data_IF_577159968875
#
_entry.id   IF_577159968875
#
_cell.length_a   1.000
_cell.length_b   1.000
_cell.length_c   1.000
_cell.angle_alpha   90.00
_cell.angle_beta   90.00
_cell.angle_gamma   90.00
#
_symmetry.space_group_name_H-M   'P 1'
#
loop_
_entity.id
_entity.type
_entity.pdbx_description
1 polymer ?
#
# COMPACT_ATOMS: atom_id res chain seq x y z
N UNK A 1 -10.42 -27.76 -22.53
CA UNK A 1 -8.91 -27.13 -23.32
C UNK A 1 -8.74 -25.54 -22.25
N UNK A 2 -7.64 -25.72 -21.31
CA UNK A 2 -7.15 -24.69 -20.67
C UNK A 2 -6.02 -23.55 -20.84
N UNK A 3 -6.87 -22.77 -21.60
CA UNK A 3 -5.40 -21.68 -22.12
C UNK A 3 -4.87 -21.42 -20.06
N UNK A 4 -3.64 -21.72 -20.25
CA UNK A 4 -2.52 -21.20 -19.56
C UNK A 4 -2.28 -19.84 -20.08
N UNK A 5 -2.59 -18.47 -19.97
CA UNK A 5 -1.71 -17.60 -20.40
C UNK A 5 -0.40 -17.40 -19.20
N UNK A 6 1.00 -17.61 -19.85
CA UNK A 6 2.17 -17.25 -18.95
C UNK A 6 2.25 -16.09 -19.05
N UNK A 7 1.80 -15.18 -18.39
CA UNK A 7 2.60 -13.96 -18.09
C UNK A 7 3.82 -14.43 -17.91
N UNK A 8 4.42 -13.63 -19.47
CA UNK A 8 5.62 -13.47 -19.24
C UNK A 8 5.68 -12.02 -19.23
N UNK A 9 5.97 -11.32 -17.99
CA UNK A 9 6.19 -10.27 -17.50
C UNK A 9 7.95 -9.98 -17.59
N UNK A 10 7.92 -9.35 -18.65
CA UNK A 10 9.05 -8.73 -19.16
C UNK A 10 9.25 -7.89 -18.34
N UNK A 11 10.30 -7.80 -17.37
CA UNK A 11 10.69 -6.10 -16.70
C UNK A 11 11.80 -5.48 -17.81
N UNK A 12 11.34 -4.30 -18.26
CA UNK A 12 12.01 -3.84 -19.16
C UNK A 12 13.75 -3.63 -18.52
N UNK A 13 14.06 -4.60 -18.30
CA UNK A 13 15.87 -4.84 -17.60
C UNK A 13 16.26 -4.39 -18.67
N UNK A 14 17.39 -3.58 -18.54
CA UNK A 14 18.48 -3.38 -19.18
C UNK A 14 19.49 -3.87 -19.92
N UNK A 15 19.80 -4.19 -20.69
CA UNK A 15 20.91 -5.00 -21.27
C UNK A 15 21.42 -5.54 -20.55
N UNK A 16 22.62 -5.30 -19.65
CA UNK A 16 23.42 -5.42 -18.30
C UNK A 16 23.45 -6.43 -16.89
N UNK A 17 21.49 -6.50 -17.19
CA UNK A 17 20.62 -7.44 -15.90
C UNK A 17 20.29 -8.73 -16.77
N UNK A 18 20.30 -8.71 -17.73
CA UNK A 18 19.80 -9.59 -18.69
C UNK A 18 21.04 -10.41 -18.88
N UNK A 19 22.19 -9.99 -19.36
CA UNK A 19 23.82 -10.48 -19.09
C UNK A 19 23.98 -11.25 -17.91
N UNK A 20 23.73 -10.06 -16.88
CA UNK A 20 23.80 -11.24 -15.21
C UNK A 20 22.64 -12.26 -14.67
N UNK A 21 22.01 -12.64 -15.71
CA UNK A 21 20.79 -13.00 -14.86
C UNK A 21 21.63 -14.45 -16.50
N UNK A 22 21.95 -14.07 -17.38
CA UNK A 22 22.59 -15.24 -18.38
C UNK A 22 23.78 -15.93 -17.70
N UNK A 23 24.78 -15.10 -16.94
CA UNK A 23 26.13 -15.03 -16.35
C UNK A 23 25.96 -15.92 -15.39
N UNK A 24 24.38 -15.80 -14.53
CA UNK A 24 23.95 -16.21 -13.08
C UNK A 24 23.94 -18.07 -13.72
N UNK A 25 23.12 -18.21 -14.62
CA UNK A 25 22.37 -19.59 -15.38
C UNK A 25 23.73 -20.12 -16.01
N UNK A 26 24.91 -19.32 -16.67
CA UNK A 26 26.26 -19.88 -17.16
C UNK A 26 26.81 -20.22 -15.79
N UNK A 27 26.56 -19.72 -14.85
CA UNK A 27 27.26 -20.14 -13.45
C UNK A 27 27.01 -21.42 -12.65
N UNK A 28 25.38 -21.65 -13.12
CA UNK A 28 24.98 -22.54 -12.67
C UNK A 28 25.26 -23.78 -13.37
N UNK A 29 24.93 -23.54 -14.88
CA UNK A 29 25.62 -25.30 -15.62
C UNK A 29 27.00 -25.26 -15.27
N UNK A 30 27.81 -24.92 -14.99
CA UNK A 30 29.58 -24.96 -14.87
C UNK A 30 29.91 -25.29 -13.81
N UNK A 31 28.95 -25.07 -12.86
CA UNK A 31 28.94 -25.90 -11.73
C UNK A 31 28.44 -27.33 -11.62
N UNK A 32 27.42 -27.47 -12.36
CA UNK A 32 26.95 -28.89 -12.59
C UNK A 32 28.25 -29.64 -13.26
N UNK A 33 28.82 -29.05 -14.51
CA UNK A 33 29.42 -29.56 -15.29
C UNK A 33 31.03 -29.83 -14.09
N UNK A 34 31.26 -28.99 -13.47
CA UNK A 34 32.39 -29.25 -12.51
C UNK A 34 32.16 -30.06 -11.14
N UNK A 35 31.02 -30.66 -10.62
CA UNK A 35 30.28 -31.19 -10.28
C UNK A 35 30.83 -33.13 -10.77
N UNK A 36 30.26 -33.03 -12.20
CA UNK A 36 30.29 -34.33 -13.10
C UNK A 36 31.28 -34.26 -13.79
N UNK A 37 32.73 -34.07 -13.43
CA UNK A 37 33.87 -33.42 -14.20
C UNK A 37 34.60 -35.04 -14.42
N UNK A 38 34.46 -35.89 -13.37
CA UNK A 38 34.86 -37.37 -13.47
C UNK A 38 34.41 -37.82 -14.59
N UNK A 39 33.18 -37.94 -15.01
CA UNK A 39 32.17 -38.44 -16.18
C UNK A 39 32.60 -37.88 -16.90
N UNK A 40 32.77 -36.56 -17.03
CA UNK A 40 33.02 -35.74 -18.77
C UNK A 40 34.40 -35.57 -19.18
N UNK A 41 35.25 -36.24 -18.45
CA UNK A 41 36.67 -36.51 -18.29
C UNK A 41 37.74 -35.25 -18.51
N UNK A 42 36.87 -34.03 -17.68
CA UNK A 42 37.37 -32.57 -17.35
C UNK A 42 38.50 -32.61 -16.20
N UNK A 43 38.92 -33.64 -15.58
CA UNK A 43 40.01 -33.32 -14.10
C UNK A 43 41.32 -32.55 -14.47
N UNK A 44 41.54 -32.79 -15.63
CA UNK A 44 42.93 -31.98 -15.93
C UNK A 44 42.39 -30.56 -16.02
N UNK A 45 41.30 -30.43 -15.67
CA UNK A 45 40.77 -28.44 -16.33
C UNK A 45 40.15 -28.12 -14.73
N UNK A 46 40.33 -29.10 -13.77
CA UNK A 46 39.56 -28.53 -12.64
C UNK A 46 40.20 -27.28 -12.00
N UNK A 47 41.00 -26.69 -11.69
CA UNK A 47 41.05 -25.64 -11.00
C UNK A 47 40.76 -24.58 -12.37
N UNK A 48 40.76 -24.82 -13.83
CA UNK A 48 40.58 -23.56 -14.43
C UNK A 48 39.12 -23.73 -14.18
N UNK A 49 38.20 -24.60 -14.21
CA UNK A 49 37.00 -24.77 -14.10
C UNK A 49 36.39 -23.81 -12.60
N UNK A 50 37.57 -23.77 -11.60
CA UNK A 50 36.86 -23.18 -10.20
C UNK A 50 37.60 -21.75 -10.77
N UNK A 51 38.30 -21.43 -11.79
CA UNK A 51 38.63 -19.82 -11.66
C UNK A 51 37.51 -19.59 -12.47
N UNK A 52 36.87 -19.96 -13.04
CA UNK A 52 35.74 -19.61 -14.23
C UNK A 52 34.57 -19.65 -13.46
N UNK A 53 34.36 -20.44 -12.67
CA UNK A 53 33.23 -20.15 -11.54
C UNK A 53 33.45 -18.72 -10.84
N UNK A 54 34.73 -18.54 -10.30
CA UNK A 54 34.96 -17.58 -8.96
C UNK A 54 34.50 -16.04 -9.96
N UNK A 55 35.32 -16.30 -11.38
CA UNK A 55 34.97 -14.79 -11.86
C UNK A 55 33.74 -14.72 -12.39
N UNK A 56 32.72 -15.83 -12.48
CA UNK A 56 31.18 -15.32 -13.43
C UNK A 56 31.10 -15.23 -11.66
N UNK A 57 31.00 -15.37 -10.78
CA UNK A 57 30.23 -15.07 -9.47
C UNK A 57 30.49 -13.59 -9.04
N UNK A 58 31.46 -13.21 -9.53
CA UNK A 58 31.71 -11.63 -9.25
C UNK A 58 31.34 -11.30 -10.55
N UNK A 59 31.90 -11.52 -11.58
CA UNK A 59 31.06 -10.54 -12.79
C UNK A 59 29.65 -10.43 -12.80
N UNK A 60 28.32 -11.13 -12.41
CA UNK A 60 27.49 -11.73 -12.17
C UNK A 60 26.77 -10.45 -11.13
N UNK A 61 27.34 -10.43 -9.95
CA UNK A 61 27.05 -9.52 -8.54
C UNK A 61 27.21 -8.19 -8.99
N UNK A 62 28.19 -7.69 -9.65
CA UNK A 62 28.99 -6.68 -10.03
C UNK A 62 27.75 -6.40 -11.32
N UNK A 63 27.73 -7.35 -12.31
CA UNK A 63 26.47 -6.08 -12.72
C UNK A 63 24.91 -6.31 -12.70
N UNK A 64 24.43 -6.92 -11.48
CA UNK A 64 23.50 -6.86 -10.82
C UNK A 64 23.64 -5.55 -9.85
N UNK A 65 24.34 -5.16 -9.49
CA UNK A 65 24.36 -3.93 -9.05
C UNK A 65 23.40 -2.57 -9.31
N UNK A 66 22.50 -1.83 -9.01
CA UNK A 66 21.77 -0.78 -8.72
C UNK A 66 20.55 -1.71 -10.22
N UNK A 67 20.13 -2.64 -9.77
CA UNK A 67 18.79 -2.55 -9.91
C UNK A 67 17.57 -1.99 -9.66
N UNK A 68 17.84 -1.60 -8.73
CA UNK A 68 16.35 -0.23 -8.17
C UNK A 68 16.84 0.83 -8.48
N UNK A 69 18.25 1.25 -7.72
CA UNK A 69 18.87 2.68 -6.96
C UNK A 69 19.44 2.81 -7.92
N UNK A 70 20.16 2.24 -8.87
CA UNK A 70 21.23 2.80 -9.52
C UNK A 70 22.80 2.42 -9.29
N UNK A 71 24.22 2.53 -9.47
CA UNK A 71 24.89 2.43 -9.44
C UNK A 71 25.82 3.39 -8.23
N UNK A 72 25.55 2.46 -6.79
CA UNK A 72 26.29 3.48 -5.64
C UNK A 72 27.23 2.68 -5.50
N UNK A 73 28.26 3.59 -4.69
CA UNK A 73 29.86 3.21 -3.93
C UNK A 73 29.25 1.62 -3.24
N UNK A 74 28.30 2.21 -2.37
CA UNK A 74 28.04 1.11 -1.25
C UNK A 74 27.53 -0.15 -2.01
N UNK A 75 26.59 -0.13 -3.27
CA UNK A 75 26.14 -0.90 -3.90
C UNK A 75 27.10 -1.94 -4.56
N UNK A 76 28.51 -1.23 -5.37
CA UNK A 76 29.55 -1.99 -5.66
C UNK A 76 30.39 -2.59 -4.69
N UNK A 77 30.35 -2.27 -3.28
CA UNK A 77 30.67 -3.00 -2.18
C UNK A 77 30.30 -4.54 -1.69
N UNK A 78 29.16 -3.70 -1.18
CA UNK A 78 28.28 -4.76 -0.73
C UNK A 78 28.38 -6.13 -1.97
N UNK A 79 28.08 -5.69 -3.82
CA UNK A 79 28.12 -6.67 -4.71
C UNK A 79 29.51 -7.93 -4.61
N UNK A 80 30.43 -6.82 -4.11
CA UNK A 80 31.81 -7.61 -3.78
C UNK A 80 31.61 -8.24 -2.81
N UNK A 81 31.21 -7.63 -1.40
CA UNK A 81 30.68 -8.58 -0.47
C UNK A 81 29.95 -9.78 -0.69
N UNK A 82 29.27 -9.90 -1.48
CA UNK A 82 28.22 -11.25 -1.63
C UNK A 82 29.49 -11.97 -2.75
N UNK A 83 30.05 -11.31 -3.42
CA UNK A 83 30.68 -12.29 -4.52
C UNK A 83 31.74 -13.41 -3.72
N UNK A 84 32.67 -12.66 -3.00
CA UNK A 84 33.53 -13.19 -1.88
C UNK A 84 32.59 -14.03 -1.15
N UNK A 85 31.36 -14.29 -0.40
CA UNK A 85 30.92 -14.86 0.44
C UNK A 85 30.38 -16.48 -0.43
N UNK A 86 30.17 -15.77 -1.61
CA UNK A 86 29.78 -17.28 -2.79
C UNK A 86 31.01 -18.06 -2.69
N UNK A 87 31.89 -17.38 -3.01
CA UNK A 87 33.07 -17.69 -3.34
C UNK A 87 33.93 -18.37 -2.52
N UNK A 88 33.69 -17.92 -1.36
CA UNK A 88 34.19 -18.51 0.16
C UNK A 88 32.98 -19.96 0.18
N UNK A 89 32.09 -19.81 0.21
CA UNK A 89 31.11 -20.91 0.38
C UNK A 89 31.74 -21.92 -0.65
N UNK A 90 31.63 -21.78 -1.81
CA UNK A 90 31.94 -22.42 -2.78
C UNK A 90 33.34 -22.90 -2.66
N UNK A 91 34.55 -22.36 -1.95
CA UNK A 91 35.89 -22.78 -2.09
C UNK A 91 35.26 -24.03 -0.50
N UNK A 92 34.97 -23.61 0.10
CA UNK A 92 34.57 -24.47 1.40
C UNK A 92 34.39 -26.06 1.18
N UNK A 93 33.01 -25.71 0.56
CA UNK A 93 32.58 -26.89 0.33
C UNK A 93 33.28 -27.75 -0.97
N UNK A 94 33.75 -27.07 -1.85
CA UNK A 94 34.89 -27.53 -2.40
C UNK A 94 35.88 -28.71 -2.23
N UNK A 95 36.44 -28.59 -1.25
CA UNK A 95 37.31 -29.33 -0.73
C UNK A 95 36.88 -30.64 -1.05
N UNK A 96 35.73 -30.83 -0.64
CA UNK A 96 35.15 -32.71 -0.14
C UNK A 96 34.71 -32.89 -2.19
N UNK A 97 35.41 -31.91 -2.82
CA UNK A 97 35.18 -32.43 -4.25
C UNK A 97 36.36 -32.20 -4.99
N UNK A 98 37.70 -32.90 -4.97
CA UNK A 98 38.43 -32.89 -5.21
C UNK A 98 39.30 -31.73 -5.52
N UNK A 99 39.07 -30.33 -4.91
CA UNK A 99 39.75 -29.05 -5.32
C UNK A 99 41.13 -29.24 -4.55
N UNK A 100 42.24 -28.77 -5.10
CA UNK A 100 43.68 -28.25 -4.99
C UNK A 100 43.73 -27.79 -3.76
N UNK A 101 44.70 -27.98 -2.72
CA UNK A 101 45.03 -27.36 -1.75
C UNK A 101 45.14 -25.99 -1.29
N UNK A 102 46.03 -25.21 -2.39
CA UNK A 102 45.74 -24.48 -2.75
C UNK A 102 44.67 -23.26 -3.22
N UNK A 103 43.54 -23.89 -3.25
CA UNK A 103 42.57 -23.26 -3.59
C UNK A 103 41.52 -23.07 -2.56
N UNK A 104 41.13 -24.07 -1.92
CA UNK A 104 40.50 -24.18 -0.07
C UNK A 104 41.38 -23.44 0.59
N UNK A 105 42.42 -23.35 0.36
CA UNK A 105 42.95 -22.45 1.36
C UNK A 105 42.41 -20.98 1.56
N UNK A 106 42.22 -20.71 0.80
CA UNK A 106 41.45 -19.20 0.40
C UNK A 106 39.78 -18.84 0.79
N UNK A 107 39.31 -20.22 1.49
CA UNK A 107 38.14 -20.01 1.88
C UNK A 107 37.60 -19.12 2.88
N UNK A 108 38.84 -19.12 4.26
CA UNK A 108 38.83 -18.38 5.58
C UNK A 108 39.14 -17.05 5.14
N UNK A 109 39.76 -16.78 3.98
CA UNK A 109 40.67 -15.10 3.36
C UNK A 109 39.05 -14.50 2.65
N UNK A 110 38.36 -15.36 1.51
CA UNK A 110 37.33 -14.98 1.02
C UNK A 110 35.89 -14.56 1.70
N UNK A 111 36.04 -15.12 2.78
CA UNK A 111 34.75 -15.01 4.09
C UNK A 111 34.92 -13.86 4.67
N UNK A 112 36.53 -13.67 5.26
CA UNK A 112 36.99 -12.19 5.84
C UNK A 112 37.21 -10.85 5.02
N UNK A 113 37.03 -11.11 3.92
CA UNK A 113 36.84 -10.08 2.91
C UNK A 113 35.64 -9.77 2.51
N UNK A 114 34.53 -10.82 2.76
CA UNK A 114 33.33 -10.52 2.47
C UNK A 114 32.34 -10.22 3.76
N UNK A 115 33.09 -10.03 5.35
CA UNK A 115 32.82 -9.12 6.18
C UNK A 115 33.13 -8.10 6.28
N UNK A 116 34.63 -8.19 5.85
CA UNK A 116 35.10 -6.72 6.16
C UNK A 116 34.47 -5.35 5.44
N UNK A 117 34.08 -5.89 3.44
CA UNK A 117 33.30 -5.30 2.93
C UNK A 117 31.54 -5.02 3.21
N UNK A 118 31.12 -5.95 3.66
CA UNK A 118 29.82 -5.74 4.01
C UNK A 118 29.64 -4.21 5.00
N UNK A 119 30.60 -4.85 6.56
CA UNK A 119 30.81 -3.40 7.27
C UNK A 119 31.06 -1.92 6.42
N UNK A 120 32.28 -2.07 6.10
CA UNK A 120 32.50 -0.80 4.42
C UNK A 120 31.15 -0.26 3.75
N UNK A 121 30.44 -1.28 3.55
CA UNK A 121 29.46 -1.42 2.92
C UNK A 121 28.22 -0.51 3.35
N UNK A 122 28.13 -0.64 4.57
CA UNK A 122 26.83 -0.50 5.73
C UNK A 122 27.62 1.00 6.20
N UNK A 123 29.37 0.85 6.50
CA UNK A 123 29.17 2.50 6.76
C UNK A 123 29.20 3.65 5.50
N UNK A 124 29.57 3.36 4.31
CA UNK A 124 29.63 4.03 2.98
C UNK A 124 27.86 4.55 2.26
N UNK A 125 27.15 3.59 3.32
CA UNK A 125 25.36 3.46 3.04
C UNK A 125 24.96 5.12 3.71
N UNK A 126 25.52 5.26 4.44
CA UNK A 126 24.97 6.35 5.82
C UNK A 126 24.99 7.68 4.52
N UNK A 127 26.15 7.71 3.76
CA UNK A 127 26.24 8.78 3.11
C UNK A 127 26.33 8.82 1.30
N UNK A 128 24.94 7.59 0.88
CA UNK A 128 24.34 7.22 -0.15
C UNK A 128 23.03 7.82 0.02
N UNK A 129 22.72 7.97 1.55
CA UNK A 129 21.36 8.76 1.90
C UNK A 129 21.26 10.12 0.64
N UNK A 130 22.16 10.23 0.67
CA UNK A 130 21.28 11.77 -0.94
C UNK A 130 20.93 11.30 -2.10
N UNK A 131 19.40 11.27 -2.19
CA UNK A 131 18.75 11.35 -3.71
C UNK A 131 18.27 9.99 -3.83
N UNK A 132 17.42 9.05 -3.16
CA UNK A 132 15.70 8.62 -3.26
C UNK A 132 14.87 9.31 -3.43
N UNK A 133 14.71 10.49 -3.47
CA UNK A 133 14.15 11.61 -4.07
C UNK A 133 13.29 11.35 -4.70
N UNK A 134 12.22 10.94 -4.86
CA UNK A 134 10.40 11.15 -5.75
C UNK A 134 10.88 12.08 -6.46
N UNK A 135 10.71 11.91 -7.97
CA UNK A 135 11.21 12.95 -8.98
C UNK A 135 10.02 13.03 -10.03
N UNK A 136 9.33 13.69 -10.48
CA UNK A 136 8.22 14.16 -11.70
C UNK A 136 9.45 14.57 -12.55
N UNK A 137 9.17 13.61 -13.84
CA UNK A 137 9.80 13.92 -15.05
C UNK A 137 9.73 15.04 -15.90
N UNK A 138 10.49 16.17 -16.48
CA UNK A 138 10.19 17.45 -17.05
C UNK A 138 10.20 16.77 -18.81
N UNK A 139 9.26 15.69 -18.65
CA UNK A 139 8.87 15.04 -20.19
C UNK A 139 6.90 14.84 -19.80
N UNK A 140 6.34 15.65 -20.54
CA UNK A 140 4.70 15.46 -20.43
C UNK A 140 4.37 14.75 -21.67
N UNK A 141 3.34 13.97 -20.97
CA UNK A 141 2.49 13.07 -21.74
C UNK A 141 1.08 13.43 -21.95
N UNK A 142 0.23 13.10 -23.21
CA UNK A 142 -1.60 13.28 -23.45
C UNK A 142 -2.07 12.67 -22.21
N UNK A 143 -2.84 13.06 -21.54
CA UNK A 143 -4.05 12.41 -20.58
C UNK A 143 -5.16 12.53 -21.49
N UNK A 144 -5.93 11.65 -21.69
CA UNK A 144 -7.23 11.23 -21.89
C UNK A 144 -7.84 10.21 -21.02
N UNK A 145 -7.59 9.79 -20.47
CA UNK A 145 -8.07 8.96 -18.96
C UNK A 145 -7.26 7.82 -19.57
N UNK A 146 -8.22 6.64 -18.37
CA UNK A 146 -7.29 5.86 -17.91
C UNK A 146 -8.30 4.04 -17.26
N UNK A 147 -8.75 3.57 -17.04
CA UNK A 147 -9.49 2.45 -16.70
C UNK A 147 -8.46 1.04 -16.18
N UNK A 148 -9.31 1.07 -15.46
CA UNK A 148 -8.51 -0.05 -13.86
C UNK A 148 -9.77 -0.45 -13.87
N UNK A 149 -10.43 -1.05 -14.27
CA UNK A 149 -11.74 -1.49 -13.94
C UNK A 149 -12.52 -0.99 -13.22
N UNK A 150 -12.66 -1.17 -12.17
CA UNK A 150 -13.95 -0.88 -11.29
C UNK A 150 -13.27 0.75 -10.89
N UNK A 151 -11.97 1.21 -11.14
CA UNK A 151 -12.12 2.17 -10.99
C UNK A 151 -11.49 3.39 -12.08
N UNK A 152 -12.11 4.24 -12.63
CA UNK A 152 -11.90 4.87 -13.89
C UNK A 152 -11.41 6.23 -13.73
N UNK A 153 -10.27 6.60 -14.25
CA UNK A 153 -10.09 8.27 -14.34
C UNK A 153 -10.59 8.40 -15.82
N UNK A 154 -11.49 9.81 -15.81
CA UNK A 154 -11.84 10.45 -16.98
C UNK A 154 -11.28 12.03 -16.95
N UNK A 155 -11.05 12.73 -18.38
CA UNK A 155 -10.98 13.94 -18.62
C UNK A 155 -9.82 13.36 -19.56
N UNK A 156 -8.65 15.12 -19.65
CA UNK A 156 -7.91 15.66 -20.39
C UNK A 156 -6.98 16.10 -19.60
N UNK A 157 -5.74 16.26 -19.94
CA UNK A 157 -4.30 17.28 -19.42
C UNK A 157 -3.17 16.38 -19.88
N UNK A 158 -2.24 16.86 -19.14
CA UNK A 158 -0.80 16.52 -19.08
C UNK A 158 -0.56 15.37 -18.01
N UNK A 159 -0.02 14.15 -18.51
CA UNK A 159 0.75 12.97 -17.63
C UNK A 159 2.28 13.18 -17.23
N UNK A 160 2.51 13.62 -16.66
CA UNK A 160 4.35 13.35 -16.11
C UNK A 160 4.33 12.50 -15.69
N UNK A 161 6.19 11.74 -15.57
CA UNK A 161 6.21 10.21 -15.36
C UNK A 161 6.93 11.02 -13.59
N UNK A 162 6.33 9.93 -13.29
CA UNK A 162 7.34 9.93 -11.25
C UNK A 162 8.03 8.75 -11.26
N UNK A 163 9.25 9.25 -11.02
CA UNK A 163 10.58 7.65 -10.19
C UNK A 163 10.58 7.99 -9.14
N UNK A 164 11.25 6.88 -8.65
CA UNK A 164 11.89 6.71 -7.50
C UNK A 164 13.26 5.93 -7.70
N UNK A 165 13.89 6.42 -7.82
CA UNK A 165 15.15 5.91 -8.87
C UNK A 165 15.38 6.03 -10.35
N UNK A 166 15.47 5.12 -10.62
CA UNK A 166 15.04 4.83 -12.17
C UNK A 166 14.01 4.01 -12.55
N UNK A 167 13.15 3.51 -11.52
CA UNK A 167 12.18 3.13 -11.90
C UNK A 167 10.45 4.49 -12.01
N UNK A 168 9.76 4.19 -12.82
CA UNK A 168 8.49 4.77 -13.00
C UNK A 168 7.57 4.36 -12.06
N UNK A 169 7.03 4.72 -10.90
CA UNK A 169 6.05 4.40 -10.13
C UNK A 169 4.51 4.89 -9.91
N UNK A 170 5.12 6.39 -11.27
CA UNK A 170 3.25 6.78 -11.23
C UNK A 170 3.59 7.67 -12.23
N UNK A 171 2.49 8.84 -11.72
CA UNK A 171 2.29 9.82 -13.05
C UNK A 171 1.41 10.77 -12.10
N UNK A 172 2.02 11.84 -12.51
CA UNK A 172 1.37 13.54 -11.65
C UNK A 172 0.52 13.73 -13.17
N UNK A 173 -1.24 14.13 -13.00
CA UNK A 173 -2.02 14.87 -14.16
C UNK A 173 -1.72 16.03 -13.61
N UNK A 174 -1.99 16.85 -14.46
CA UNK A 174 -2.50 18.19 -14.35
C UNK A 174 -3.30 18.90 -15.76
N UNK A 175 -4.47 18.89 -15.16
CA UNK A 175 -5.55 18.72 -16.08
C UNK A 175 -7.32 18.58 -14.85
N UNK A 176 -8.12 18.61 -16.09
CA UNK A 176 -9.48 18.06 -15.31
C UNK A 176 -9.37 16.28 -15.13
N UNK A 177 -9.49 16.07 -14.09
CA UNK A 177 -9.64 14.69 -13.76
C UNK A 177 -10.85 14.18 -13.34
N UNK A 178 -11.73 13.52 -13.52
CA UNK A 178 -12.50 13.26 -12.57
C UNK A 178 -12.38 11.44 -12.45
N UNK A 179 -12.76 11.10 -11.14
CA UNK A 179 -12.56 9.66 -10.40
C UNK A 179 -13.90 9.40 -10.57
N UNK A 180 -14.25 7.96 -11.32
CA UNK A 180 -15.37 6.83 -10.69
C UNK A 180 -14.54 5.68 -10.48
N UNK A 181 -15.33 5.56 -9.19
CA UNK A 181 -15.03 3.63 -8.61
C UNK A 181 -16.31 3.48 -8.40
N UNK A 182 -16.70 2.47 -8.63
CA UNK A 182 -17.77 1.21 -8.40
C UNK A 182 -17.66 0.75 -7.09
N UNK A 183 -18.39 0.69 -6.36
CA UNK A 183 -18.19 -0.07 -5.42
C UNK A 183 -19.75 -0.25 -4.75
N UNK A 184 -20.07 -1.22 -4.04
CA UNK A 184 -20.98 -2.31 -3.81
C UNK A 184 -22.47 -1.27 -3.07
N UNK A 185 -21.73 -0.91 -2.61
CA UNK A 185 -23.05 0.61 -2.36
C UNK A 185 -23.54 1.42 -3.47
N UNK A 186 -22.47 1.34 -4.84
CA UNK A 186 -23.06 2.07 -6.11
C UNK A 186 -21.32 3.43 -6.49
N UNK A 187 -21.90 3.94 -7.62
CA UNK A 187 -21.14 4.86 -8.35
C UNK A 187 -20.24 5.88 -7.61
N UNK A 188 -19.46 5.91 -6.91
CA UNK A 188 -19.04 7.37 -6.20
C UNK A 188 -17.97 8.02 -7.46
N UNK A 189 -18.69 9.12 -7.56
CA UNK A 189 -17.75 10.35 -8.51
C UNK A 189 -17.16 11.13 -8.31
N UNK A 190 -15.87 11.79 -8.32
CA UNK A 190 -15.40 12.97 -7.41
C UNK A 190 -14.38 13.65 -8.54
N UNK A 191 -14.75 15.51 -8.94
CA UNK A 191 -14.01 15.65 -10.00
C UNK A 191 -12.29 16.31 -9.17
N UNK A 192 -11.17 15.34 -9.36
CA UNK A 192 -10.50 16.16 -8.54
C UNK A 192 -9.96 17.49 -9.43
N UNK A 193 -9.17 18.09 -8.74
CA UNK A 193 -8.12 19.48 -8.35
C UNK A 193 -6.98 19.12 -8.55
N UNK A 194 -6.41 19.37 -9.99
CA UNK A 194 -4.47 19.34 -10.68
C UNK A 194 -3.82 20.30 -9.04
N UNK A 195 -3.52 19.50 -8.74
CA UNK A 195 -2.09 18.18 -9.02
C UNK A 195 -2.90 17.07 -8.53
N UNK A 196 -3.06 15.88 -9.66
CA UNK A 196 -3.78 14.82 -9.44
C UNK A 196 -1.98 13.62 -9.37
N UNK A 197 -1.76 13.32 -8.45
CA UNK A 197 -1.09 12.08 -8.51
C UNK A 197 -1.23 10.58 -8.39
N UNK A 198 -1.07 9.68 -9.31
CA UNK A 198 -1.84 8.49 -9.69
C UNK A 198 -0.35 7.34 -9.60
N UNK A 199 -0.48 6.63 -8.61
CA UNK A 199 0.86 5.83 -8.47
C UNK A 199 0.37 4.42 -8.68
N UNK A 200 1.32 4.00 -10.22
CA UNK A 200 0.58 3.05 -10.69
C UNK A 200 1.82 2.15 -11.78
N UNK A 201 1.92 1.08 -11.89
CA UNK A 201 2.95 0.53 -12.93
C UNK A 201 2.09 0.74 -14.03
N UNK A 202 1.01 0.64 -14.76
CA UNK A 202 0.36 1.21 -16.05
C UNK A 202 0.75 2.26 -16.49
N UNK A 203 0.44 2.27 -17.55
CA UNK A 203 0.93 3.38 -18.87
C UNK A 203 -0.44 3.99 -19.38
N UNK A 204 -0.91 4.91 -18.44
CA UNK A 204 -2.11 6.12 -18.67
C UNK A 204 -1.75 7.06 -19.82
N UNK A 205 -0.17 7.35 -20.12
CA UNK A 205 0.30 8.63 -21.15
C UNK A 205 0.13 8.09 -22.28
N UNK A 206 -0.83 8.87 -23.41
CA UNK A 206 -0.66 8.98 -24.28
C UNK A 206 0.49 9.11 -25.34
N UNK A 207 0.08 10.38 -26.27
CA UNK A 207 1.96 11.18 -27.24
C UNK A 207 2.50 12.11 -26.51
N UNK A 208 3.59 12.02 -26.72
CA UNK A 208 4.43 12.95 -26.08
C UNK A 208 4.31 14.69 -26.31
N UNK A 209 4.26 15.28 -25.26
CA UNK A 209 3.64 16.90 -25.46
C UNK A 209 4.88 17.48 -24.73
N UNK A 210 4.29 19.02 -25.03
CA UNK A 210 5.16 19.81 -24.38
C UNK A 210 5.02 19.96 -22.96
N UNK A 211 6.10 20.34 -21.91
CA UNK A 211 6.26 20.41 -21.00
C UNK A 211 5.84 21.59 -20.71
N UNK A 212 5.23 21.76 -19.24
CA UNK A 212 5.29 22.83 -18.32
C UNK A 212 6.59 22.80 -17.49
N UNK A 213 7.36 23.33 -17.12
CA UNK A 213 8.73 22.80 -16.68
C UNK A 213 8.28 23.85 -15.20
N UNK A 214 7.33 25.01 -14.68
CA UNK A 214 6.91 25.79 -13.69
C UNK A 214 5.91 24.65 -12.91
N UNK A 215 5.28 23.92 -13.51
CA UNK A 215 3.99 22.75 -13.10
C UNK A 215 5.03 21.53 -12.39
N UNK A 216 6.30 21.25 -13.08
CA UNK A 216 7.20 20.15 -12.54
C UNK A 216 7.97 20.66 -11.37
N UNK A 217 8.21 21.78 -11.50
CA UNK A 217 8.84 22.43 -10.24
C UNK A 217 7.85 22.29 -9.09
N UNK A 218 6.91 22.56 -8.69
CA UNK A 218 5.64 22.80 -7.74
C UNK A 218 5.37 21.64 -7.39
N UNK A 219 4.97 20.97 -8.32
CA UNK A 219 4.48 19.33 -7.81
C UNK A 219 5.68 18.72 -7.24
N UNK A 220 6.94 18.80 -7.75
CA UNK A 220 8.61 18.28 -6.89
C UNK A 220 8.70 18.65 -5.70
N UNK A 221 7.85 20.02 -5.84
CA UNK A 221 8.45 20.42 -3.93
C UNK A 221 7.35 20.20 -3.40
N UNK A 222 6.05 19.70 -4.08
CA UNK A 222 4.58 18.87 -2.81
C UNK A 222 4.90 17.13 -2.56
N UNK A 223 5.73 16.96 -3.37
CA UNK A 223 5.97 15.42 -3.15
C UNK A 223 7.06 15.52 -2.15
N UNK A 224 7.96 16.12 -2.31
CA UNK A 224 9.31 15.97 -1.32
C UNK A 224 9.62 17.20 -0.40
N UNK A 225 8.45 17.18 0.66
CA UNK A 225 8.29 18.34 1.74
C UNK A 225 9.48 18.96 2.62
N UNK A 226 10.29 17.97 2.60
CA UNK A 226 11.30 18.39 3.11
C UNK A 226 12.91 19.31 2.67
N UNK A 227 12.12 19.77 1.19
CA UNK A 227 13.01 20.71 0.50
C UNK A 227 11.99 22.18 0.79
N UNK A 228 10.80 22.33 1.65
CA UNK A 228 10.53 23.98 2.14
C UNK A 228 10.75 23.91 3.37
N UNK A 229 10.92 22.80 4.16
CA UNK A 229 12.19 23.26 5.51
C UNK A 229 13.56 23.33 5.50
N UNK A 230 14.00 23.46 4.61
CA UNK A 230 15.55 23.88 4.47
C UNK A 230 16.09 24.89 3.96
N UNK A 231 14.95 25.87 3.44
CA UNK A 231 15.54 27.59 2.70
C UNK A 231 14.74 28.37 3.64
N UNK A 232 15.07 28.35 4.77
CA UNK A 232 14.62 30.22 5.32
C UNK A 232 13.69 29.83 6.48
N UNK A 233 14.38 30.37 7.35
CA UNK A 233 13.88 30.69 9.01
C UNK A 233 14.00 29.36 9.83
N UNK A 234 14.78 29.34 10.72
CA UNK A 234 14.26 28.85 12.01
C UNK A 234 13.42 30.55 12.73
N UNK A 235 12.46 29.81 13.23
CA UNK A 235 11.32 30.32 13.74
C UNK A 235 10.02 29.55 13.71
N UNK A 236 9.19 28.88 14.63
CA UNK A 236 9.40 29.15 16.10
C UNK A 236 9.54 27.33 16.41
N UNK A 237 10.66 27.13 16.92
CA UNK A 237 10.52 26.14 17.53
C UNK A 237 10.70 26.00 19.18
N UNK A 238 9.77 25.66 19.85
CA UNK A 238 9.53 26.23 20.60
C UNK A 238 10.59 24.37 21.54
N UNK A 239 11.42 25.33 22.17
CA UNK A 239 12.42 24.24 22.77
C UNK A 239 12.38 24.15 23.85
N UNK A 240 11.81 22.82 24.51
CA UNK A 240 11.77 22.82 25.81
C UNK A 240 12.93 21.63 25.89
N UNK A 241 13.68 21.35 25.76
CA UNK A 241 14.85 20.46 26.42
C UNK A 241 14.93 19.20 26.15
N UNK A 242 14.06 18.77 26.00
CA UNK A 242 13.93 16.85 26.16
C UNK A 242 12.51 16.31 25.19
N UNK A 243 11.84 16.93 24.73
CA UNK A 243 10.60 16.63 24.09
C UNK A 243 10.15 17.96 23.11
N UNK A 244 10.05 17.16 21.98
CA UNK A 244 9.65 17.98 20.54
C UNK A 244 8.69 17.56 20.38
N UNK A 245 7.40 18.46 20.46
CA UNK A 245 5.85 17.88 20.21
C UNK A 245 5.59 18.56 18.65
N UNK A 246 5.23 18.02 18.05
CA UNK A 246 4.44 18.82 16.75
C UNK A 246 3.20 18.67 16.26
N UNK A 247 2.03 19.67 16.93
CA UNK A 247 1.32 19.61 16.65
C UNK A 247 0.32 20.21 15.38
N UNK A 248 -0.31 19.66 14.64
CA UNK A 248 -1.04 20.32 13.72
C UNK A 248 -2.03 19.30 12.94
N UNK A 249 -3.35 19.37 12.88
CA UNK A 249 -4.46 19.28 12.88
C UNK A 249 -5.34 17.80 12.56
N UNK A 250 -4.40 17.21 11.60
CA UNK A 250 -4.70 15.85 11.40
C UNK A 250 -3.35 14.70 11.45
N UNK A 251 -2.51 15.00 12.33
CA UNK A 251 -1.45 14.05 12.83
C UNK A 251 -0.81 14.29 14.19
N UNK A 252 -0.35 13.31 15.15
CA UNK A 252 0.29 13.78 16.18
C UNK A 252 1.87 12.80 15.81
N UNK A 253 2.55 13.87 15.77
CA UNK A 253 4.30 13.34 16.08
C UNK A 253 4.77 13.52 17.49
N UNK A 254 5.07 12.52 17.68
CA UNK A 254 6.01 12.26 19.01
C UNK A 254 7.39 11.69 19.15
N UNK A 255 8.37 12.53 18.93
CA UNK A 255 9.49 12.11 19.09
C UNK A 255 10.40 11.74 20.65
N UNK A 256 10.14 11.13 20.65
CA UNK A 256 10.81 10.32 22.28
C UNK A 256 12.11 9.49 21.79
N UNK A 257 13.07 9.58 22.84
CA UNK A 257 14.73 9.64 22.52
C UNK A 257 14.22 8.30 22.12
N UNK A 258 13.90 6.97 22.43
CA UNK A 258 13.98 5.80 21.96
C UNK A 258 12.99 4.90 21.23
N UNK A 259 11.80 5.23 20.98
CA UNK A 259 10.70 4.86 20.34
C UNK A 259 10.33 6.13 19.22
N UNK A 260 10.20 5.66 17.67
CA UNK A 260 9.29 6.44 16.94
C UNK A 260 8.20 5.40 16.48
N UNK A 261 6.80 5.96 16.42
CA UNK A 261 5.92 4.95 16.11
C UNK A 261 4.76 5.86 14.69
N UNK A 262 5.08 4.33 13.87
CA UNK A 262 4.42 5.14 12.35
C UNK A 262 3.28 4.29 12.20
N UNK A 263 2.41 4.85 12.07
CA UNK A 263 1.06 3.81 12.11
C UNK A 263 0.56 3.54 10.49
N UNK A 264 0.68 2.78 9.45
CA UNK A 264 0.16 3.24 8.24
C UNK A 264 -0.82 1.63 8.13
N UNK A 265 -1.83 2.12 6.85
CA UNK A 265 -2.89 1.00 6.71
C UNK A 265 -2.41 -0.29 6.74
N UNK A 266 -1.33 -0.56 6.66
CA UNK A 266 -0.36 -1.97 6.73
C UNK A 266 0.18 -2.45 7.93
N UNK A 267 0.08 -1.58 9.33
CA UNK A 267 0.94 -1.73 10.37
C UNK A 267 1.45 -0.53 10.90
N UNK A 268 1.90 -1.17 11.96
CA UNK A 268 2.79 -0.12 12.70
C UNK A 268 4.57 -0.18 12.61
N UNK A 269 4.75 0.67 12.01
CA UNK A 269 6.70 0.48 12.35
C UNK A 269 7.32 1.71 13.48
N UNK A 270 7.41 0.67 14.45
CA UNK A 270 8.20 1.10 15.94
C UNK A 270 9.34 0.94 15.58
N UNK A 271 10.52 2.30 16.08
CA UNK A 271 11.52 2.57 15.35
C UNK A 271 12.01 2.31 17.42
N UNK A 272 12.84 0.95 17.80
CA UNK A 272 13.49 1.68 18.70
C UNK A 272 15.15 1.46 18.53
N UNK A 273 15.59 2.66 19.03
CA UNK A 273 17.23 2.96 18.61
C UNK A 273 17.39 2.74 17.18
N UNK A 274 19.18 2.29 17.16
CA UNK A 274 19.57 2.10 15.55
C UNK A 274 18.59 0.32 14.96
N UNK A 275 17.96 0.14 15.46
CA UNK A 275 17.12 -1.52 15.20
C UNK A 275 15.34 -1.20 14.28
N UNK A 276 15.74 -1.34 13.51
CA UNK A 276 14.27 -1.52 12.89
C UNK A 276 13.43 -2.70 12.87
N UNK A 277 12.61 -3.08 13.57
CA UNK A 277 11.35 -4.51 14.00
C UNK A 277 10.38 -3.92 12.91
N UNK A 278 10.37 -4.62 11.56
CA UNK A 278 9.20 -4.78 11.05
C UNK A 278 8.61 -6.17 11.14
N UNK A 279 7.41 -5.97 11.96
CA UNK A 279 6.55 -7.41 12.27
C UNK A 279 5.89 -7.51 10.28
N UNK A 280 6.03 -8.41 10.12
CA UNK A 280 5.53 -9.12 8.87
C UNK A 280 6.53 -9.15 7.78
N UNK A 281 6.51 -10.72 6.88
CA UNK A 281 7.15 -10.80 5.63
C UNK A 281 6.77 -9.70 4.85
N UNK A 282 7.73 -8.96 4.00
CA UNK A 282 7.18 -7.89 2.95
C UNK A 282 6.82 -8.76 1.90
N UNK A 283 5.50 -8.69 2.24
CA UNK A 283 4.75 -9.15 0.29
C UNK A 283 4.99 -7.81 -0.43
N UNK A 284 5.42 -8.08 -1.45
CA UNK A 284 5.31 -7.28 -2.80
C UNK A 284 4.00 -6.43 -2.59
N UNK A 285 4.44 -5.08 -2.76
CA UNK A 285 2.64 -4.58 -3.06
C UNK A 285 2.71 -5.29 -4.62
N UNK A 286 1.16 -5.63 -4.29
CA UNK A 286 0.57 -6.07 -5.36
C UNK A 286 0.76 -5.21 -6.81
N UNK A 287 0.92 -5.95 -7.95
CA UNK A 287 1.17 -5.81 -9.22
C UNK A 287 0.25 -4.54 -9.55
N UNK A 288 -1.45 -4.95 -8.74
CA UNK A 288 -2.33 -4.49 -8.86
C UNK A 288 -2.61 -3.13 -8.26
N UNK A 289 -1.66 -2.41 -7.09
CA UNK A 289 -1.79 -1.60 -6.21
C UNK A 289 -2.26 0.06 -7.17
N UNK A 290 -3.38 0.62 -6.77
CA UNK A 290 -3.14 1.66 -7.87
C UNK A 290 -3.99 2.80 -6.45
N UNK A 291 -3.38 4.08 -6.26
CA UNK A 291 -3.51 4.82 -5.62
C UNK A 291 -3.83 5.90 -6.23
N UNK A 292 -4.60 7.05 -6.28
CA UNK A 292 -4.81 8.31 -6.82
C UNK A 292 -5.15 8.97 -5.75
N UNK A 293 -3.92 10.76 -5.48
CA UNK A 293 -4.40 11.53 -4.52
C UNK A 293 -4.16 12.91 -5.35
N UNK A 294 -5.38 14.04 -4.65
CA UNK A 294 -5.14 14.81 -4.43
C UNK A 294 -3.90 15.46 -3.94
N UNK A 295 -2.77 16.21 -4.51
CA UNK A 295 -1.38 17.01 -3.59
C UNK A 295 -2.08 18.14 -2.89
N UNK A 296 -2.93 18.83 -3.39
CA UNK A 296 -3.22 20.17 -2.66
C UNK A 296 -4.91 19.78 -1.79
N UNK A 297 -5.44 18.72 -1.16
CA UNK A 297 -6.13 18.21 -0.51
C UNK A 297 -6.39 16.87 -0.07
N UNK A 298 -7.50 16.68 0.88
CA UNK A 298 -7.49 15.52 1.42
C UNK A 298 -8.07 14.38 0.72
N UNK A 299 -8.29 14.25 -0.69
CA UNK A 299 -8.58 13.00 -1.50
C UNK A 299 -7.59 12.05 -2.15
N UNK A 300 -8.10 10.79 -1.10
CA UNK A 300 -7.27 9.91 -1.49
C UNK A 300 -8.20 8.77 -2.12
N UNK A 301 -8.05 7.72 -3.12
CA UNK A 301 -8.06 6.62 -3.35
C UNK A 301 -7.16 5.93 -3.79
N UNK A 302 -7.36 4.81 -2.88
CA UNK A 302 -6.82 3.27 -2.92
C UNK A 302 -6.85 1.86 -2.99
N UNK A 303 -6.62 1.16 -4.33
CA UNK A 303 -7.20 0.23 -4.42
C UNK A 303 -5.81 -0.99 -4.05
N UNK A 304 -6.29 -2.04 -3.79
CA UNK A 304 -5.34 -2.93 -3.33
C UNK A 304 -6.00 -4.65 -3.65
N UNK A 305 -5.94 -5.12 -4.70
CA UNK A 305 -6.40 -6.74 -4.65
C UNK A 305 -8.02 -6.12 -4.60
N UNK A 306 -9.12 -6.70 -3.97
CA UNK A 306 -10.30 -7.16 -3.60
C UNK A 306 -10.80 -5.60 -2.78
N UNK A 307 -9.81 -4.92 -2.13
CA UNK A 307 -9.98 -3.60 -1.20
C UNK A 307 -9.93 -2.55 -1.79
N UNK A 308 -10.88 -1.57 -2.03
CA UNK A 308 -10.93 0.00 -1.88
C UNK A 308 -11.16 0.79 -0.99
N UNK A 309 -10.42 1.72 -0.88
CA UNK A 309 -10.23 2.81 0.06
C UNK A 309 -10.67 4.00 -0.50
N UNK A 310 -11.45 4.85 -0.20
CA UNK A 310 -11.76 6.54 -0.22
C UNK A 310 -11.29 6.97 0.77
N UNK A 311 -10.65 8.26 0.72
CA UNK A 311 -10.99 9.43 1.72
C UNK A 311 -10.85 10.59 1.15
N UNK A 312 -11.44 11.33 2.57
CA UNK A 312 -11.51 12.42 1.69
C UNK A 312 -11.60 13.32 3.04
N UNK A 313 -11.77 14.93 2.89
CA UNK A 313 -11.71 15.68 4.33
C UNK A 313 -13.42 15.41 4.90
N UNK A 314 -14.29 14.84 4.19
CA UNK A 314 -15.38 14.65 4.86
C UNK A 314 -15.78 13.10 5.14
N UNK A 315 -15.42 12.46 4.51
CA UNK A 315 -15.56 11.07 4.77
C UNK A 315 -14.94 10.32 4.39
N UNK A 316 -14.74 8.97 4.97
CA UNK A 316 -13.98 7.82 4.49
C UNK A 316 -15.03 6.60 4.07
N UNK A 317 -14.78 5.81 2.69
CA UNK A 317 -14.83 4.46 2.81
C UNK A 317 -14.22 3.58 2.14
N UNK A 318 -14.58 2.55 3.03
CA UNK A 318 -13.40 1.01 2.93
C UNK A 318 -14.73 -0.14 2.59
N UNK A 319 -13.58 -0.81 1.35
CA UNK A 319 -14.61 -1.96 1.07
C UNK A 319 -13.25 -3.09 1.32
N UNK A 320 -14.27 -4.33 1.56
CA UNK A 320 -12.99 -4.96 1.62
C UNK A 320 -13.69 -6.02 1.20
N UNK A 321 -13.86 -7.09 0.23
CA UNK A 321 -14.55 -8.01 0.23
C UNK A 321 -16.36 -7.65 -0.20
N UNK A 322 -16.80 -8.36 0.68
CA UNK A 322 -18.54 -8.20 1.23
C UNK A 322 -18.96 -6.75 2.10
N UNK A 323 -18.03 -6.56 2.70
CA UNK A 323 -17.85 -5.51 4.02
C UNK A 323 -17.49 -4.52 3.26
N UNK A 324 -18.30 -3.17 3.80
CA UNK A 324 -18.36 -1.81 3.56
C UNK A 324 -18.56 -1.21 4.73
N UNK A 325 -17.82 -0.13 4.77
CA UNK A 325 -17.30 1.05 5.90
C UNK A 325 -17.87 2.22 5.22
N UNK A 326 -18.49 3.22 5.57
CA UNK A 326 -18.17 4.36 5.44
C UNK A 326 -18.73 5.07 6.51
N UNK A 327 -17.66 6.54 6.77
CA UNK A 327 -18.14 7.02 8.54
C UNK A 327 -17.80 8.22 7.57
N UNK A 328 -18.32 9.45 8.02
CA UNK A 328 -18.43 10.92 8.26
C UNK A 328 -18.82 11.50 9.39
N UNK A 329 -17.72 12.30 10.07
CA UNK A 329 -18.16 12.45 11.11
C UNK A 329 -18.64 11.74 12.62
N UNK A 330 -19.57 11.78 12.98
CA UNK A 330 -20.80 11.16 14.00
C UNK A 330 -21.28 9.77 13.41
N UNK A 331 -21.26 9.94 11.58
CA UNK A 331 -22.41 9.46 11.42
C UNK A 331 -20.98 7.65 10.66
N UNK A 332 -21.90 7.19 10.72
CA UNK A 332 -20.79 5.45 10.02
C UNK A 332 -22.18 4.87 10.17
N UNK A 333 -21.77 3.72 8.46
CA UNK A 333 -22.53 2.62 8.00
C UNK A 333 -21.49 1.58 7.92
N UNK A 334 -22.09 0.22 8.45
CA UNK A 334 -21.27 -0.99 8.13
C UNK A 334 -21.96 -2.01 7.28
N UNK A 335 -21.90 -2.17 6.17
CA UNK A 335 -22.46 -3.40 5.96
C UNK A 335 -21.43 -4.39 5.78
N UNK A 336 -22.11 -5.44 6.01
CA UNK A 336 -21.41 -7.35 6.23
C UNK A 336 -22.68 -8.21 7.17
N UNK A 337 -21.74 -8.97 7.58
CA UNK A 337 -23.10 -10.14 8.71
C UNK A 337 -24.01 -9.30 9.26
N UNK A 338 -23.63 -8.21 9.84
CA UNK A 338 -24.49 -7.66 10.58
C UNK A 338 -24.38 -5.94 9.68
N UNK A 339 -25.69 -5.39 9.62
CA UNK A 339 -25.53 -3.94 8.66
C UNK A 339 -26.17 -3.65 10.34
N UNK A 340 -25.28 -2.06 10.23
CA UNK A 340 -25.20 -0.86 11.07
C UNK A 340 -25.30 0.01 10.08
N UNK A 341 -26.09 1.17 11.32
CA UNK A 341 -26.43 2.49 10.61
C UNK A 341 -26.49 3.34 12.08
N UNK A 342 -25.44 4.59 12.48
CA UNK A 342 -25.32 5.33 13.44
C UNK A 342 -25.09 6.93 12.75
N UNK A 343 -25.80 7.42 13.63
CA UNK A 343 -25.91 9.36 13.47
C UNK A 343 -26.35 9.81 14.91
N UNK A 344 -25.02 10.21 15.37
CA UNK A 344 -25.30 10.88 17.03
C UNK A 344 -25.89 9.95 17.95
N UNK A 345 -27.04 10.06 18.25
CA UNK A 345 -27.94 9.52 19.37
C UNK A 345 -28.82 8.19 18.67
N UNK A 346 -29.02 8.71 17.31
CA UNK A 346 -29.78 7.22 16.53
C UNK A 346 -28.79 5.95 16.07
N UNK A 347 -28.97 4.85 16.64
CA UNK A 347 -28.31 3.76 15.87
C UNK A 347 -29.06 2.74 15.43
N UNK A 348 -29.27 2.00 14.10
CA UNK A 348 -29.67 0.85 13.96
C UNK A 348 -29.12 -0.27 13.21
N UNK A 349 -29.45 -1.58 14.12
CA UNK A 349 -28.15 -2.50 13.56
C UNK A 349 -29.50 -3.63 13.26
N UNK A 350 -29.02 -4.07 12.02
CA UNK A 350 -30.14 -5.83 11.87
C UNK A 350 -28.88 -6.91 10.89
N UNK A 351 -29.11 -7.91 11.83
CA UNK A 351 -28.47 -8.97 11.81
C UNK A 351 -29.53 -10.12 11.12
N UNK A 352 -28.72 -11.49 10.97
CA UNK A 352 -29.89 -12.80 10.81
C UNK A 352 -30.26 -12.94 12.01
N UNK A 353 -31.35 -12.78 12.18
CA UNK A 353 -32.75 -12.54 13.29
C UNK A 353 -32.73 -11.77 14.50
N UNK A 354 -32.24 -10.78 13.93
CA UNK A 354 -32.16 -9.44 15.12
C UNK A 354 -32.29 -8.45 14.51
N UNK A 355 -33.10 -7.66 15.09
CA UNK A 355 -32.83 -5.91 14.46
C UNK A 355 -32.85 -5.49 16.40
N UNK A 356 -31.76 -4.24 16.05
CA UNK A 356 -31.97 -2.76 16.91
C UNK A 356 -32.29 -1.91 16.79
N UNK A 357 -32.81 -0.87 17.02
CA UNK A 357 -33.00 0.46 16.61
C UNK A 357 -32.92 1.37 18.12
N UNK A 358 -32.64 2.04 18.21
CA UNK A 358 -32.35 3.12 19.32
C UNK A 358 -32.06 4.39 18.60
N UNK A 359 -33.05 5.27 18.76
CA UNK A 359 -33.39 6.67 18.82
C UNK A 359 -33.27 7.49 20.49
N UNK A 360 -32.66 8.14 20.73
CA UNK A 360 -32.63 9.26 22.19
C UNK A 360 -32.72 8.05 23.28
N UNK A 361 -33.97 8.30 23.71
CA UNK A 361 -34.50 7.52 25.06
C UNK A 361 -35.05 6.00 24.42
N UNK A 362 -35.25 6.02 23.46
CA UNK A 362 -36.05 5.14 22.96
C UNK A 362 -34.91 3.86 22.24
N UNK A 363 -35.11 2.46 23.06
CA UNK A 363 -34.45 1.12 22.23
C UNK A 363 -35.93 0.29 21.98
N UNK A 364 -36.16 -0.20 20.65
CA UNK A 364 -36.53 -0.96 19.76
C UNK A 364 -35.43 -2.46 19.38
N UNK A 365 -36.10 -3.64 20.12
CA UNK A 365 -35.13 -4.92 19.81
C UNK A 365 -35.87 -6.08 19.48
N UNK A 366 -35.58 -6.67 18.89
CA UNK A 366 -36.14 -7.68 17.95
C UNK A 366 -35.51 -8.78 17.90
N UNK A 367 -35.45 -10.14 18.76
CA UNK A 367 -34.78 -10.99 18.81
C UNK A 367 -35.31 -12.34 19.07
N UNK A 368 -35.40 -13.42 18.40
CA UNK A 368 -35.71 -14.78 19.02
C UNK A 368 -37.18 -14.97 19.64
N UNK A 369 -37.83 -14.14 18.05
CA UNK A 369 -39.49 -13.48 17.94
C UNK A 369 -39.80 -13.17 19.02
N UNK A 370 -39.09 -12.26 19.97
CA UNK A 370 -39.95 -11.15 20.87
C UNK A 370 -38.97 -9.78 20.52
N UNK A 371 -39.92 -8.70 20.83
CA UNK A 371 -39.83 -8.11 20.80
C UNK A 371 -39.67 -6.82 21.81
N UNK A 372 -38.68 -6.04 22.56
CA UNK A 372 -38.70 -5.49 23.67
C UNK A 372 -38.55 -3.85 23.29
N UNK A 373 -39.69 -3.33 23.71
CA UNK A 373 -39.51 -1.47 23.33
C UNK A 373 -39.08 -1.24 25.01
N UNK A 374 -38.24 -0.39 25.01
CA UNK A 374 -38.08 0.11 26.02
C UNK A 374 -38.23 2.03 25.62
N UNK A 375 -38.96 2.84 26.55
CA UNK A 375 -39.53 4.10 26.19
C UNK A 375 -39.92 4.80 27.39
N UNK A 376 -39.26 6.21 27.61
CA UNK A 376 -39.80 6.89 28.65
C UNK A 376 -39.74 5.85 30.31
N UNK A 377 -38.27 5.58 30.50
CA UNK A 377 -38.31 4.75 31.43
C UNK A 377 -39.08 3.41 31.67
N UNK A 378 -39.62 3.03 30.51
CA UNK A 378 -40.70 2.15 31.11
C UNK A 378 -40.00 0.44 30.29
N UNK A 379 -40.32 -0.75 30.07
CA UNK A 379 -39.82 -1.74 29.13
C UNK A 379 -40.97 -2.38 28.93
N UNK A 380 -41.23 -2.99 27.59
CA UNK A 380 -42.35 -3.46 27.37
C UNK A 380 -41.91 -4.79 26.95
N UNK A 381 -42.67 -5.45 27.01
CA UNK A 381 -42.22 -6.98 26.03
C UNK A 381 -43.09 -7.65 25.36
N UNK A 382 -42.84 -7.60 23.71
CA UNK A 382 -44.58 -8.04 23.13
C UNK A 382 -43.80 -9.95 22.61
N UNK A 383 -44.54 -10.79 23.08
CA UNK A 383 -44.31 -11.91 22.51
C UNK A 383 -44.97 -12.22 21.14
N UNK A 384 -44.57 -11.94 20.19
CA UNK A 384 -45.54 -11.95 18.52
C UNK A 384 -44.88 -12.15 17.63
N UNK A 385 -45.22 -12.93 16.75
CA UNK A 385 -44.30 -13.25 15.48
C UNK A 385 -44.31 -12.31 14.48
N UNK A 386 -45.80 -11.44 14.05
CA UNK A 386 -45.87 -10.27 13.48
C UNK A 386 -45.24 -9.35 14.05
N UNK A 387 -44.78 -8.65 15.07
CA UNK A 387 -44.44 -7.99 15.76
C UNK A 387 -43.25 -7.33 15.28
N UNK A 388 -42.53 -9.32 15.70
CA UNK A 388 -41.05 -9.34 15.18
C UNK A 388 -40.08 -9.21 13.66
N UNK A 389 -41.51 -9.88 13.05
CA UNK A 389 -41.30 -9.41 11.86
C UNK A 389 -41.02 -8.37 11.18
N UNK A 390 -42.16 -7.47 11.80
CA UNK A 390 -42.50 -5.48 11.68
C UNK A 390 -41.18 -5.41 11.84
N UNK A 391 -41.04 -5.15 12.90
CA UNK A 391 -39.22 -4.94 13.49
C UNK A 391 -37.95 -5.21 12.14
N UNK A 392 -38.18 -6.43 12.19
CA UNK A 392 -36.70 -6.72 10.99
C UNK A 392 -37.05 -6.10 9.98
N UNK A 393 -38.07 -5.89 9.24
CA UNK A 393 -38.66 -5.07 7.85
C UNK A 393 -38.60 -4.25 7.75
N UNK A 394 -39.05 -3.57 8.72
CA UNK A 394 -38.99 -1.66 9.12
C UNK A 394 -37.08 -1.48 9.26
N UNK A 395 -36.48 -2.47 9.78
CA UNK A 395 -35.36 -1.87 10.16
C UNK A 395 -34.04 -2.16 8.63
N UNK A 396 -34.65 -2.90 7.83
CA UNK A 396 -34.47 -3.09 7.04
C UNK A 396 -34.47 -2.14 5.70
N UNK A 397 -35.65 -1.63 5.58
CA UNK A 397 -36.42 -0.58 5.23
C UNK A 397 -35.27 0.90 5.19
N UNK A 398 -35.38 1.28 6.83
CA UNK A 398 -34.86 1.84 7.09
C UNK A 398 -33.05 1.92 6.92
N UNK A 399 -32.56 1.13 6.78
CA UNK A 399 -30.91 0.80 6.22
C UNK A 399 -30.97 0.90 4.89
N UNK A 400 -31.56 0.38 4.25
CA UNK A 400 -31.54 0.53 2.61
C UNK A 400 -31.45 2.10 2.16
N UNK A 401 -33.63 2.56 2.56
CA UNK A 401 -33.32 3.88 2.28
C UNK A 401 -31.95 5.03 2.44
N UNK A 402 -31.37 4.47 3.68
CA UNK A 402 -30.56 5.74 4.49
C UNK A 402 -28.98 5.17 3.84
N UNK A 403 -28.51 4.42 2.83
CA UNK A 403 -28.00 3.96 2.49
C UNK A 403 -27.74 4.56 1.55
N UNK A 404 -28.11 5.12 0.75
CA UNK A 404 -28.81 5.30 -0.93
C UNK A 404 -28.31 6.78 -0.39
N UNK A 405 -28.87 7.48 0.09
CA UNK A 405 -28.43 9.40 0.87
C UNK A 405 -27.05 9.47 1.33
N UNK A 406 -26.63 8.19 2.06
CA UNK A 406 -25.32 8.41 2.41
C UNK A 406 -24.59 8.41 1.21
N UNK A 407 -24.61 7.51 0.02
CA UNK A 407 -23.50 7.20 -0.98
C UNK A 407 -23.69 9.03 -2.15
N UNK A 408 -24.55 9.82 -1.82
CA UNK A 408 -25.07 10.46 -2.75
C UNK A 408 -24.09 11.92 -2.17
N UNK A 409 -23.58 11.41 -0.70
CA UNK A 409 -23.44 12.79 0.14
C UNK A 409 -24.60 13.82 1.10
N UNK A 410 -25.39 13.22 1.05
CA UNK A 410 -26.43 13.98 1.90
C UNK A 410 -26.44 13.73 3.33
N UNK A 411 -25.60 12.45 3.51
CA UNK A 411 -25.76 12.25 4.88
C UNK A 411 -26.77 11.56 5.16
N UNK A 412 -27.55 11.26 6.77
CA UNK A 412 -28.33 10.81 7.21
C UNK A 412 -29.95 11.51 7.30
N UNK A 413 -30.87 11.57 6.76
CA UNK A 413 -32.16 12.13 6.74
C UNK A 413 -32.56 11.87 8.29
N UNK A 414 -31.99 12.66 9.13
CA UNK A 414 -32.85 12.17 10.25
C UNK A 414 -34.12 12.80 10.59
N UNK A 415 -34.89 13.28 9.90
CA UNK A 415 -36.01 14.24 10.13
C UNK A 415 -37.26 13.06 9.10
N UNK A 416 -36.99 11.63 8.30
CA UNK A 416 -37.23 11.24 7.50
C UNK A 416 -36.98 9.77 9.19
N UNK A 417 -35.98 9.69 9.23
CA UNK A 417 -35.17 8.42 10.68
C UNK A 417 -36.54 8.76 11.93
N UNK A 418 -36.57 9.93 12.13
CA UNK A 418 -37.46 9.56 13.15
C UNK A 418 -39.17 9.63 12.62
N UNK A 419 -39.44 10.00 12.13
CA UNK A 419 -40.38 9.97 10.78
C UNK A 419 -41.01 8.13 10.87
N UNK A 420 -40.01 7.48 10.36
CA UNK A 420 -40.40 5.95 10.46
C UNK A 420 -40.05 5.03 11.51
N UNK A 421 -39.37 5.65 12.93
CA UNK A 421 -39.27 5.24 13.59
C UNK A 421 -40.63 5.31 14.69
N UNK A 422 -40.87 6.45 14.57
CA UNK A 422 -42.37 6.64 15.02
C UNK A 422 -43.36 5.92 14.60
N UNK A 423 -43.92 6.02 13.32
CA UNK A 423 -44.81 5.16 12.75
C UNK A 423 -44.33 3.34 13.06
N UNK A 424 -42.92 2.59 13.35
CA UNK A 424 -42.84 1.58 14.03
C UNK A 424 -43.36 1.93 15.65
N UNK A 425 -43.08 2.47 16.40
CA UNK A 425 -43.95 2.94 17.80
C UNK A 425 -45.14 2.43 17.42
N UNK A 426 -46.16 3.40 16.62
CA UNK A 426 -47.43 3.45 16.59
C UNK A 426 -47.94 2.25 16.40
N UNK A 427 -47.32 1.34 15.39
CA UNK A 427 -47.70 -0.03 14.78
C UNK A 427 -47.41 -0.95 15.63
N UNK A 428 -46.57 -1.10 16.77
CA UNK A 428 -45.89 -1.63 17.57
C UNK A 428 -47.10 -1.86 18.77
N UNK A 429 -47.84 -0.59 19.20
CA UNK A 429 -48.74 -0.03 20.43
C UNK A 429 -49.57 -0.63 19.97
N UNK A 430 -50.20 -0.94 19.18
CA UNK A 430 -51.16 -1.71 18.85
C UNK A 430 -51.17 -3.37 19.23
N UNK A 431 -49.87 -3.86 19.10
CA UNK A 431 -49.91 -5.16 19.75
C UNK A 431 -49.52 -5.27 21.55
N UNK A 432 -49.32 -3.93 22.11
CA UNK A 432 -49.26 -4.01 23.40
C UNK A 432 -51.41 -3.90 24.35
N UNK A 433 -52.19 -3.66 23.21
CA UNK A 433 -53.57 -3.81 23.68
C UNK A 433 -53.91 -5.16 23.84
#
# INVERSE_FOLDING_TARGET
MSFSWKYWAAPHEGPRFRIAEYLKALTAILLIVWLFKGPLRLEAYNDQLVYAIVAFIFAFELLAVGKWFGVTVSGVVFALAKGFFWTSVFLFFGQWLGMSEALHSYAGTAFAYAVVLAIAGLLLSKFDEKRLDLKVESKAYEFSGADFGEVKLRGTGKAYPVKFGRKRVGWVIDGSVEVEAETPLGRVKKRLLSPVIVWTEEKIAGRKTAADSGFVSRVNEMINPDRLYRKGRKDSVVDLGFIKVYEGENFEYVKLPFIEVIETPTGEEVKIGPMRFREGSPEMPPGDMLTIKELRNGFQLTKVGDRLRIQTDEYSIEVDGERVTYRSGSESLSLGETISLRSGDVSVTVGRGRAKIRIEDVVISAREGKVRIRAGGKTYTVENPEAYRLVIDKAREIVEEQSAELIEGLGIDRTLLNRRVKELLDELTAYLG
#
